data_IF_739938436631
#
_entry.id   IF_739938436631
#
_cell.length_a   1.000
_cell.length_b   1.000
_cell.length_c   1.000
_cell.angle_alpha   90.00
_cell.angle_beta   90.00
_cell.angle_gamma   90.00
#
_symmetry.space_group_name_H-M   'P 1'
#
loop_
_entity.id
_entity.type
_entity.pdbx_description
1 polymer ?
#
# COMPACT_ATOMS: atom_id res chain seq x y z
N UNK A 1 -38.61 19.75 -14.24
CA UNK A 1 -37.07 19.82 -13.85
C UNK A 1 -36.28 18.85 -12.67
N UNK A 2 -36.82 19.35 -11.67
CA UNK A 2 -36.71 18.11 -10.32
C UNK A 2 -36.24 16.69 -10.56
N UNK A 3 -37.49 16.34 -11.00
CA UNK A 3 -37.47 14.40 -10.88
C UNK A 3 -36.58 14.27 -12.20
N UNK A 4 -36.02 14.92 -13.15
CA UNK A 4 -35.03 14.38 -13.88
C UNK A 4 -33.46 14.32 -13.14
N UNK A 5 -33.43 15.42 -12.27
CA UNK A 5 -31.89 15.53 -11.27
C UNK A 5 -31.99 14.73 -10.77
N UNK A 6 -33.31 13.83 -9.92
CA UNK A 6 -33.44 12.58 -9.01
C UNK A 6 -33.04 11.26 -9.75
N UNK A 7 -33.62 11.13 -11.32
CA UNK A 7 -33.56 10.06 -11.88
C UNK A 7 -31.87 9.77 -12.18
N UNK A 8 -31.48 11.10 -12.67
CA UNK A 8 -29.71 10.83 -13.19
C UNK A 8 -29.30 10.09 -11.72
N UNK A 9 -29.65 10.80 -10.65
CA UNK A 9 -28.47 10.67 -9.42
C UNK A 9 -28.68 9.23 -8.71
N UNK A 10 -30.20 8.53 -8.72
CA UNK A 10 -30.52 7.34 -8.94
C UNK A 10 -29.61 6.26 -10.02
N UNK A 11 -29.92 7.13 -11.07
CA UNK A 11 -29.20 5.65 -12.08
C UNK A 11 -27.83 5.87 -12.51
N UNK A 12 -27.33 6.64 -11.40
CA UNK A 12 -25.84 6.64 -11.24
C UNK A 12 -25.51 5.74 -10.12
N UNK A 13 -26.15 5.78 -9.21
CA UNK A 13 -26.24 4.51 -7.91
C UNK A 13 -26.28 2.92 -8.41
N UNK A 14 -27.38 3.33 -9.10
CA UNK A 14 -27.59 1.57 -9.67
C UNK A 14 -27.13 0.93 -10.67
N UNK A 15 -26.30 1.99 -11.13
CA UNK A 15 -25.19 1.48 -12.52
C UNK A 15 -23.59 1.30 -11.85
N UNK A 16 -23.59 1.43 -10.78
CA UNK A 16 -21.94 1.24 -10.11
C UNK A 16 -21.62 -0.07 -10.21
N UNK A 17 -20.52 -0.20 -11.16
CA UNK A 17 -20.04 -1.68 -10.75
C UNK A 17 -19.41 -1.68 -9.69
N UNK A 18 -19.54 -2.67 -8.58
CA UNK A 18 -18.94 -3.12 -7.44
C UNK A 18 -17.55 -3.73 -7.71
N UNK A 19 -16.27 -2.95 -7.47
CA UNK A 19 -15.02 -2.94 -7.88
C UNK A 19 -14.21 -3.73 -6.54
N UNK A 20 -13.61 -4.62 -6.72
CA UNK A 20 -13.36 -5.62 -5.86
C UNK A 20 -11.64 -5.57 -5.70
N UNK A 21 -10.73 -4.55 -6.66
CA UNK A 21 -9.64 -5.19 -7.04
C UNK A 21 -8.73 -4.70 -5.72
N UNK A 22 -7.45 -5.32 -5.96
CA UNK A 22 -6.58 -5.24 -4.83
C UNK A 22 -5.80 -3.53 -5.04
N UNK A 23 -6.22 -2.81 -4.25
CA UNK A 23 -5.99 -1.76 -4.83
C UNK A 23 -6.70 -0.64 -5.28
N UNK A 24 -7.19 -0.26 -6.54
CA UNK A 24 -8.00 0.47 -6.69
C UNK A 24 -9.28 -0.02 -6.36
N UNK A 25 -10.14 0.09 -5.42
CA UNK A 25 -11.09 -0.32 -5.02
C UNK A 25 -11.89 0.63 -4.93
N UNK A 26 -13.64 0.24 -5.04
CA UNK A 26 -14.69 1.29 -5.01
C UNK A 26 -14.60 2.17 -3.63
N UNK A 27 -14.75 3.27 -3.97
CA UNK A 27 -14.89 3.89 -3.07
C UNK A 27 -16.06 4.44 -2.54
N UNK A 28 -16.84 4.59 -1.29
CA UNK A 28 -17.67 5.66 -0.85
C UNK A 28 -18.14 6.58 -1.75
N UNK A 29 -19.72 6.60 -2.20
CA UNK A 29 -20.44 7.99 -3.16
C UNK A 29 -20.38 9.06 -2.78
N UNK A 30 -20.34 9.21 -1.44
CA UNK A 30 -19.99 10.55 -0.15
C UNK A 30 -18.60 11.35 -0.89
N UNK A 31 -17.79 10.54 -0.54
CA UNK A 31 -16.24 10.39 -0.58
C UNK A 31 -16.02 11.38 -2.06
N UNK A 32 -16.54 10.42 -3.33
CA UNK A 32 -16.43 11.36 -4.33
C UNK A 32 -17.35 12.02 -4.84
N UNK A 33 -18.54 12.85 -4.18
CA UNK A 33 -19.23 13.89 -4.37
C UNK A 33 -18.22 14.93 -4.01
N UNK A 34 -17.95 14.48 -2.62
CA UNK A 34 -17.00 15.69 -2.10
C UNK A 34 -15.70 16.15 -2.97
N UNK A 35 -15.10 15.09 -3.50
CA UNK A 35 -13.64 15.35 -3.86
C UNK A 35 -14.13 15.78 -5.17
N UNK A 36 -15.61 15.58 -5.80
CA UNK A 36 -16.17 16.79 -7.14
C UNK A 36 -16.27 17.77 -6.71
N UNK A 37 -16.92 18.00 -5.72
CA UNK A 37 -17.65 19.54 -5.59
C UNK A 37 -16.26 20.26 -5.71
N UNK A 38 -14.91 19.91 -5.03
CA UNK A 38 -13.89 20.83 -4.13
C UNK A 38 -12.82 20.81 -5.27
N UNK A 39 -12.87 19.61 -6.62
CA UNK A 39 -12.05 19.95 -7.27
C UNK A 39 -11.01 20.82 -8.32
N UNK A 40 -12.11 21.98 -8.47
CA UNK A 40 -11.74 23.04 -8.88
C UNK A 40 -11.31 24.42 -8.33
N UNK A 41 -12.26 24.10 -7.20
CA UNK A 41 -12.06 25.33 -5.77
C UNK A 41 -12.03 24.67 -4.13
N UNK A 42 -11.03 24.19 -3.92
CA UNK A 42 -10.57 23.95 -2.42
C UNK A 42 -11.10 24.66 -1.70
N UNK A 43 -12.40 24.48 -0.43
CA UNK A 43 -12.71 25.40 0.33
C UNK A 43 -12.60 26.96 0.41
N UNK A 44 -12.69 27.06 -0.90
CA UNK A 44 -13.10 28.82 -1.79
C UNK A 44 -11.41 29.30 -1.60
N UNK A 45 -10.75 28.34 -1.81
CA UNK A 45 -8.91 28.99 -2.26
C UNK A 45 -8.88 28.86 -3.14
N UNK A 46 -9.60 29.49 -4.53
CA UNK A 46 -9.47 29.93 -5.81
C UNK A 46 -8.62 29.07 -6.75
N UNK A 47 -8.46 27.62 -5.92
CA UNK A 47 -7.76 26.54 -6.86
C UNK A 47 -7.53 25.40 -6.20
N UNK A 48 -7.39 24.22 -7.20
CA UNK A 48 -7.61 23.16 -6.91
C UNK A 48 -6.41 22.44 -5.56
N UNK A 49 -6.86 21.38 -5.09
CA UNK A 49 -5.89 21.05 -4.47
C UNK A 49 -4.37 20.13 -4.83
N UNK A 50 -4.94 19.94 -6.29
CA UNK A 50 -3.83 19.50 -7.52
C UNK A 50 -2.91 20.19 -7.74
N UNK A 51 -3.12 21.54 -7.26
CA UNK A 51 -1.73 23.01 -7.84
C UNK A 51 -1.96 23.83 -6.61
N UNK A 52 -2.15 22.72 -5.14
CA UNK A 52 -1.25 23.72 -4.26
C UNK A 52 0.10 23.21 -3.57
N UNK A 53 0.54 23.93 -3.30
CA UNK A 53 1.89 23.72 -2.52
C UNK A 53 1.64 22.62 -1.38
N UNK A 54 2.77 21.91 -1.15
CA UNK A 54 2.51 20.71 0.04
C UNK A 54 2.90 21.86 1.39
N UNK A 55 3.20 22.92 1.26
CA UNK A 55 3.60 24.45 2.02
C UNK A 55 2.56 25.60 2.40
N UNK A 56 1.43 25.09 1.36
CA UNK A 56 0.16 25.76 1.34
C UNK A 56 -0.49 25.39 3.22
N UNK A 57 -0.77 26.68 3.77
CA UNK A 57 -1.59 25.65 4.87
C UNK A 57 -2.82 25.38 5.22
N UNK A 58 -3.75 25.77 3.99
CA UNK A 58 -4.78 24.41 3.79
C UNK A 58 -4.36 23.16 3.62
N UNK A 59 -3.05 22.68 2.64
CA UNK A 59 -2.64 21.58 2.45
C UNK A 59 -2.09 20.89 3.72
N UNK A 60 -1.22 21.65 4.84
CA UNK A 60 -0.75 20.76 5.99
C UNK A 60 -1.67 21.03 6.94
N UNK A 61 -3.08 21.38 6.71
CA UNK A 61 -4.05 20.89 7.58
C UNK A 61 -4.28 19.80 7.06
N UNK A 62 -4.66 19.67 5.94
CA UNK A 62 -5.46 18.70 4.95
C UNK A 62 -4.33 17.11 5.38
N UNK A 63 -3.44 17.48 5.43
CA UNK A 63 -2.11 16.27 5.77
C UNK A 63 -2.12 15.68 7.54
N UNK A 64 -2.25 17.18 8.05
CA UNK A 64 -2.02 16.56 9.38
C UNK A 64 -3.69 15.89 10.12
N UNK A 65 -4.62 16.56 9.47
CA UNK A 65 -6.01 15.44 10.08
C UNK A 65 -5.88 14.71 9.40
N UNK A 66 -5.56 13.89 8.29
CA UNK A 66 -4.91 12.81 7.81
C UNK A 66 -4.30 11.83 8.42
N UNK A 67 -3.60 11.95 8.96
CA UNK A 67 -2.29 11.73 9.75
C UNK A 67 -2.92 11.17 10.90
N UNK A 68 -3.82 12.20 11.72
CA UNK A 68 -4.70 12.24 13.20
C UNK A 68 -5.65 11.13 12.94
N UNK A 69 -6.21 11.10 11.68
CA UNK A 69 -7.67 10.03 11.55
C UNK A 69 -7.14 8.48 11.39
N UNK A 70 -5.92 8.54 10.53
CA UNK A 70 -5.29 7.03 10.13
C UNK A 70 -4.87 6.45 11.60
N UNK A 71 -4.08 7.67 13.00
CA UNK A 71 -3.93 7.21 14.27
C UNK A 71 -4.63 6.63 15.35
N UNK A 72 -6.29 7.63 14.93
CA UNK A 72 -7.21 7.21 15.77
C UNK A 72 -7.57 5.66 14.83
N UNK A 73 -7.82 5.54 14.03
CA UNK A 73 -8.56 4.56 13.38
C UNK A 73 -7.76 2.57 13.75
N UNK A 74 -6.38 3.24 14.21
CA UNK A 74 -5.80 2.00 14.02
C UNK A 74 -5.48 2.28 15.64
N UNK A 75 -5.52 2.99 16.72
CA UNK A 75 -5.61 2.84 17.99
C UNK A 75 -4.16 3.22 18.29
N UNK A 76 -3.17 4.07 17.29
CA UNK A 76 -1.58 4.36 17.74
C UNK A 76 -1.39 5.35 18.43
N UNK A 77 -0.38 5.26 19.26
CA UNK A 77 -0.18 6.31 20.19
C UNK A 77 1.14 7.43 19.68
N UNK A 78 1.14 8.30 20.56
CA UNK A 78 2.36 9.00 20.06
C UNK A 78 4.10 8.51 19.49
N UNK A 79 3.98 7.75 20.07
CA UNK A 79 5.51 6.73 19.30
C UNK A 79 5.06 5.97 18.32
N UNK A 80 3.75 6.07 17.18
CA UNK A 80 3.76 6.26 15.92
C UNK A 80 3.89 7.70 14.99
N UNK A 81 4.29 7.14 14.15
CA UNK A 81 3.96 8.79 13.04
C UNK A 81 3.59 8.08 11.70
N UNK A 82 2.89 8.80 11.03
CA UNK A 82 2.14 8.14 9.59
C UNK A 82 3.08 8.73 8.64
N UNK A 83 3.58 8.64 7.65
CA UNK A 83 4.44 8.80 6.29
C UNK A 83 3.52 8.47 5.05
N UNK A 84 3.29 9.46 4.43
CA UNK A 84 2.61 9.63 2.94
C UNK A 84 3.81 9.59 1.93
N UNK A 85 4.27 7.93 1.54
CA UNK A 85 5.24 7.75 0.93
C UNK A 85 4.80 7.41 -0.85
N UNK A 86 5.58 8.30 -1.79
CA UNK A 86 5.25 7.63 -3.17
C UNK A 86 5.81 6.14 -3.43
N UNK A 87 5.39 5.73 -4.54
CA UNK A 87 5.97 4.51 -4.82
C UNK A 87 5.49 3.20 -4.74
N UNK A 88 4.91 3.37 -3.93
CA UNK A 88 4.19 1.77 -3.22
C UNK A 88 5.40 0.78 -2.36
N UNK A 89 4.81 -0.29 -2.53
CA UNK A 89 5.17 -1.67 -1.85
C UNK A 89 6.67 -1.53 -2.99
N UNK A 90 6.34 -1.54 -4.13
CA UNK A 90 7.56 -1.55 -4.56
C UNK A 90 8.95 -0.67 -4.67
N UNK A 91 8.63 0.63 -3.89
CA UNK A 91 9.86 1.74 -3.59
C UNK A 91 10.14 0.61 -2.21
N UNK A 92 9.17 0.33 -1.23
CA UNK A 92 9.45 -0.43 0.20
C UNK A 92 10.39 -1.42 0.01
N UNK A 93 10.13 -2.33 -1.04
CA UNK A 93 11.05 -3.50 -0.95
C UNK A 93 12.77 -2.96 -1.61
N UNK A 94 12.78 -1.72 -2.12
CA UNK A 94 14.48 -1.08 -1.82
C UNK A 94 14.72 -0.20 -0.68
N UNK A 95 13.56 0.20 0.13
CA UNK A 95 13.94 0.82 1.44
C UNK A 95 14.29 0.40 2.31
N UNK A 96 13.64 -0.66 2.79
CA UNK A 96 14.01 -2.01 4.03
C UNK A 96 15.47 -2.52 3.77
N UNK A 97 15.75 -3.05 2.70
CA UNK A 97 17.40 -3.19 2.54
C UNK A 97 18.23 -1.65 2.93
N UNK A 98 17.93 -0.91 2.23
CA UNK A 98 18.54 0.26 2.45
C UNK A 98 18.64 0.85 3.81
N UNK A 99 17.64 0.46 4.79
CA UNK A 99 17.53 1.39 6.38
C UNK A 99 17.83 0.04 7.08
N UNK A 100 18.08 -0.93 6.86
CA UNK A 100 17.83 -2.43 7.56
C UNK A 100 19.20 -3.18 7.32
N UNK A 101 19.79 -3.43 6.12
CA UNK A 101 21.03 -4.12 6.00
C UNK A 101 22.44 -3.25 5.98
N UNK A 102 22.74 -3.47 6.97
CA UNK A 102 23.89 -3.07 7.59
C UNK A 102 25.48 -3.73 6.52
N UNK A 103 26.42 -2.67 6.40
CA UNK A 103 27.96 -3.84 6.08
C UNK A 103 27.77 -5.27 6.86
N UNK A 104 28.66 -6.16 6.20
CA UNK A 104 28.64 -7.54 6.22
C UNK A 104 27.65 -8.31 7.13
N UNK A 105 26.35 -8.02 7.32
CA UNK A 105 24.95 -8.61 7.03
C UNK A 105 24.61 -8.74 5.99
N UNK A 106 23.72 -10.56 6.23
CA UNK A 106 22.62 -10.77 5.45
C UNK A 106 21.56 -10.65 5.45
N UNK A 107 20.59 -10.22 4.10
CA UNK A 107 19.32 -10.35 4.42
C UNK A 107 18.53 -11.66 4.28
N UNK A 108 17.97 -11.90 4.97
CA UNK A 108 17.06 -13.35 4.78
C UNK A 108 15.64 -13.36 3.68
N UNK A 109 15.41 -13.69 3.06
CA UNK A 109 14.40 -13.49 2.35
C UNK A 109 13.48 -15.06 2.18
N UNK A 110 11.98 -15.09 2.78
CA UNK A 110 11.09 -15.79 2.06
C UNK A 110 10.06 -15.70 1.25
N UNK A 111 10.38 -16.84 -0.29
CA UNK A 111 10.06 -16.24 -1.27
C UNK A 111 8.94 -17.05 -1.59
N UNK A 112 7.62 -16.60 -1.40
CA UNK A 112 6.32 -17.27 -1.18
C UNK A 112 5.23 -16.50 -2.46
N UNK A 113 6.13 -15.68 -3.16
CA UNK A 113 4.94 -15.05 -4.43
C UNK A 113 5.89 -14.36 -5.64
N UNK A 114 5.55 -14.11 -6.50
CA UNK A 114 5.92 -13.09 -7.18
C UNK A 114 6.64 -11.48 -6.89
N UNK A 115 6.02 -11.36 -5.84
CA UNK A 115 5.96 -9.38 -5.09
C UNK A 115 7.25 -10.08 -3.81
N UNK A 116 7.37 -11.13 -3.32
CA UNK A 116 8.67 -11.67 -3.10
C UNK A 116 10.08 -11.72 -3.52
N UNK A 117 9.92 -12.71 -4.65
CA UNK A 117 10.80 -12.58 -5.76
C UNK A 117 11.50 -11.07 -6.27
N UNK A 118 10.29 -10.34 -6.30
CA UNK A 118 10.88 -8.92 -6.91
C UNK A 118 11.44 -8.29 -5.44
N UNK A 119 11.01 -8.13 -4.23
CA UNK A 119 11.70 -7.94 -3.14
C UNK A 119 12.82 -8.00 -2.97
N UNK A 120 13.39 -9.18 -3.03
CA UNK A 120 14.56 -10.56 -3.35
C UNK A 120 15.66 -9.40 -4.09
N UNK A 121 15.06 -9.18 -5.50
CA UNK A 121 15.69 -8.88 -6.67
C UNK A 121 16.28 -7.08 -6.13
N UNK A 122 15.46 -5.96 -5.34
CA UNK A 122 15.60 -5.04 -5.04
C UNK A 122 16.79 -4.66 -3.95
N UNK A 123 16.63 -6.13 -3.03
CA UNK A 123 17.48 -6.27 -1.83
C UNK A 123 19.03 -6.39 -2.52
N UNK A 124 19.14 -7.61 -3.40
CA UNK A 124 20.50 -7.51 -4.16
C UNK A 124 20.91 -6.41 -4.36
N UNK A 125 20.36 -5.26 -4.85
CA UNK A 125 21.23 -4.20 -5.32
C UNK A 125 21.74 -3.55 -4.23
N UNK A 126 21.04 -3.67 -3.12
CA UNK A 126 21.64 -2.81 -1.30
C UNK A 126 23.29 -3.95 -0.80
N UNK A 127 22.63 -5.06 -1.00
CA UNK A 127 23.37 -5.79 0.21
C UNK A 127 23.64 -7.75 -0.67
N UNK A 128 24.25 -8.10 0.58
CA UNK A 128 24.16 -9.63 0.42
C UNK A 128 22.92 -10.11 0.78
N UNK A 129 22.33 -10.81 -0.05
CA UNK A 129 20.64 -11.36 0.60
C UNK A 129 21.25 -13.35 0.08
N UNK A 130 19.94 -14.30 1.15
CA UNK A 130 20.33 -15.19 1.13
C UNK A 130 18.43 -15.75 0.88
N UNK A 131 17.80 -16.72 0.54
CA UNK A 131 16.64 -17.48 0.34
C UNK A 131 16.41 -18.47 0.62
N UNK A 132 16.28 -18.24 2.60
CA UNK A 132 16.55 -20.01 3.24
C UNK A 132 14.85 -20.52 2.90
N UNK A 133 14.00 -19.74 2.28
CA UNK A 133 13.00 -21.12 1.75
C UNK A 133 12.02 -20.02 0.73
N UNK A 134 12.10 -20.67 -0.58
CA UNK A 134 11.14 -20.41 -1.75
C UNK A 134 10.17 -21.56 -2.41
N UNK A 135 8.96 -21.13 -2.10
CA UNK A 135 8.16 -22.19 -2.95
C UNK A 135 7.84 -21.84 -4.67
N UNK A 136 9.12 -21.44 -5.23
CA UNK A 136 8.52 -21.02 -6.51
C UNK A 136 8.38 -21.82 -7.31
N UNK A 137 9.57 -23.13 -7.13
CA UNK A 137 9.26 -24.65 -8.12
C UNK A 137 7.73 -25.07 -7.66
N UNK A 138 6.89 -24.80 -6.96
CA UNK A 138 5.97 -25.01 -6.57
C UNK A 138 4.68 -24.04 -6.90
N UNK A 139 4.65 -23.23 -7.80
CA UNK A 139 3.55 -21.93 -8.44
C UNK A 139 3.83 -21.20 -7.26
N UNK A 140 4.20 -21.10 -5.89
CA UNK A 140 4.11 -20.47 -4.59
C UNK A 140 2.34 -20.78 -4.22
N UNK A 141 2.16 -22.26 -3.84
CA UNK A 141 1.40 -23.05 -3.43
C UNK A 141 1.07 -22.89 -1.95
N UNK A 142 2.31 -22.98 -1.31
CA UNK A 142 2.29 -22.76 -0.18
C UNK A 142 3.31 -21.80 1.21
N UNK A 143 3.20 -21.74 2.42
CA UNK A 143 4.29 -21.36 2.87
C UNK A 143 4.93 -21.83 3.66
N UNK A 144 6.41 -21.45 4.45
CA UNK A 144 7.25 -22.20 4.71
C UNK A 144 6.79 -22.84 6.44
N UNK A 145 6.73 -23.77 6.66
CA UNK A 145 6.50 -24.61 8.22
C UNK A 145 7.84 -24.42 9.07
N UNK A 146 7.34 -24.77 10.14
CA UNK A 146 7.95 -24.16 11.39
C UNK A 146 9.28 -25.54 11.35
N UNK A 147 10.37 -25.06 11.69
CA UNK A 147 11.91 -24.93 11.34
C UNK A 147 12.37 -25.60 9.65
N UNK A 148 11.50 -25.14 9.20
CA UNK A 148 12.12 -25.24 7.14
C UNK A 148 12.85 -23.65 7.34
N UNK A 149 12.59 -22.19 7.77
CA UNK A 149 13.80 -21.73 7.83
C UNK A 149 14.74 -21.55 8.76
N UNK A 150 15.92 -21.67 8.07
CA UNK A 150 17.48 -21.46 8.96
C UNK A 150 17.69 -20.60 8.60
N UNK A 151 17.90 -19.41 9.50
CA UNK A 151 19.05 -17.90 9.42
C UNK A 151 20.36 -17.98 9.50
N UNK A 152 21.21 -17.17 8.77
CA UNK A 152 22.79 -17.12 8.80
C UNK A 152 22.98 -16.55 10.47
N UNK A 153 24.01 -16.38 10.73
CA UNK A 153 24.75 -16.21 12.20
C UNK A 153 24.65 -14.10 12.13
N UNK A 154 24.97 -14.18 10.72
CA UNK A 154 25.07 -12.64 10.39
C UNK A 154 23.40 -11.83 9.78
N UNK A 155 22.32 -12.52 10.42
CA UNK A 155 21.51 -11.95 9.56
C UNK A 155 20.59 -10.87 9.90
N UNK A 156 20.90 -9.70 9.36
CA UNK A 156 20.22 -8.47 9.65
C UNK A 156 18.37 -8.61 10.06
N UNK A 157 17.57 -9.40 9.39
CA UNK A 157 16.49 -9.60 9.21
C UNK A 157 15.83 -10.79 8.41
N UNK A 158 14.39 -11.12 8.70
CA UNK A 158 13.86 -11.93 7.78
C UNK A 158 12.82 -11.37 7.06
N UNK A 159 12.73 -11.54 6.21
CA UNK A 159 11.64 -10.64 5.04
C UNK A 159 10.60 -11.86 4.63
N UNK A 160 9.42 -11.14 4.81
CA UNK A 160 8.37 -11.72 4.57
C UNK A 160 7.08 -10.96 3.67
N UNK A 161 6.14 -11.65 3.15
CA UNK A 161 5.64 -10.94 2.13
C UNK A 161 4.19 -11.13 2.73
N UNK A 162 3.55 -10.73 4.01
CA UNK A 162 2.60 -10.65 4.48
C UNK A 162 0.93 -10.74 3.33
N UNK A 163 1.26 -9.97 2.31
CA UNK A 163 0.17 -9.66 1.24
C UNK A 163 0.51 -10.40 0.13
N UNK A 164 0.46 -11.51 0.27
CA UNK A 164 0.91 -12.36 -0.73
C UNK A 164 -0.40 -12.86 -1.49
N UNK A 165 -0.62 -12.50 -2.24
CA UNK A 165 -2.45 -12.46 -3.09
C UNK A 165 -2.97 -13.56 -3.67
N UNK A 166 -1.60 -14.40 -3.62
CA UNK A 166 -1.86 -16.05 -4.54
C UNK A 166 -3.01 -16.89 -3.17
N UNK A 167 -2.97 -16.52 -2.14
CA UNK A 167 -3.20 -17.47 -0.80
C UNK A 167 -4.43 -16.73 0.45
N UNK A 168 -3.99 -15.12 -0.44
CA UNK A 168 -4.58 -14.46 1.15
C UNK A 168 -5.97 -13.64 0.40
N UNK A 169 -5.83 -13.45 -1.19
CA UNK A 169 -6.84 -12.65 -2.01
C UNK A 169 -7.25 -14.06 -2.96
N UNK A 170 -8.69 -13.71 -3.60
CA UNK A 170 -9.32 -14.24 -4.15
C UNK A 170 -8.63 -14.32 -5.85
N UNK A 171 -8.73 -15.20 -6.93
CA UNK A 171 -8.19 -15.82 -7.85
C UNK A 171 -8.56 -14.35 -9.28
N UNK A 172 -9.47 -13.68 -8.58
CA UNK A 172 -9.43 -11.99 -9.51
C UNK A 172 -8.20 -11.24 -9.61
N UNK A 173 -7.06 -11.24 -8.59
CA UNK A 173 -5.63 -11.08 -8.34
C UNK A 173 -4.64 -11.71 -9.74
N UNK A 174 -5.32 -12.44 -10.35
CA UNK A 174 -4.32 -13.38 -10.57
C UNK A 174 -4.30 -12.72 -12.53
N UNK A 175 -4.84 -11.99 -13.08
CA UNK A 175 -5.03 -11.80 -14.54
C UNK A 175 -4.70 -10.38 -14.84
#
# INVERSE_FOLDING_TARGET
EMQRSLVGSEMCIRDSIYNFNAGPAMLPLEVLQEVQSELLDLQGSGMSILEMSHRAPIYEKINAEAEADIKELLGLGDDYCVLFMGGGASLQFSMVPMNFLGAGQTAAYAVTSNFSDKAVKEAEKVGKVVIPFSSKAEKYDRVPQPGEIRLPENCAYLHITANCLLYTSDAADEL
#
